data_IF_639368233111
#
_entry.id   IF_639368233111
#
_cell.length_a   1.000
_cell.length_b   1.000
_cell.length_c   1.000
_cell.angle_alpha   90.00
_cell.angle_beta   90.00
_cell.angle_gamma   90.00
#
_symmetry.space_group_name_H-M   'P 1'
#
loop_
_entity.id
_entity.type
_entity.pdbx_description
1 polymer ?
#
# COMPACT_ATOMS: atom_id res chain seq x y z
N UNK A 1 6.84 13.73 -5.91
CA UNK A 1 5.85 12.63 -5.57
C UNK A 1 4.92 12.19 -6.66
N UNK A 2 4.00 13.32 -7.53
CA UNK A 2 3.84 13.23 -8.49
C UNK A 2 4.15 12.48 -9.71
N UNK A 3 5.26 12.79 -10.31
CA UNK A 3 6.31 11.89 -10.65
C UNK A 3 6.74 10.44 -10.44
N UNK A 4 6.12 10.59 -8.82
CA UNK A 4 6.82 8.73 -8.17
C UNK A 4 5.48 8.40 -8.76
N UNK A 5 4.51 8.47 -8.15
CA UNK A 5 3.34 7.60 -8.51
C UNK A 5 2.98 7.74 -10.51
N UNK A 6 3.20 8.62 -11.03
CA UNK A 6 2.75 8.59 -12.17
C UNK A 6 4.06 7.73 -13.29
N UNK A 7 4.69 7.10 -12.58
CA UNK A 7 5.83 6.02 -12.93
C UNK A 7 5.37 4.71 -13.74
N UNK A 8 4.62 3.93 -12.90
CA UNK A 8 3.89 2.83 -13.73
C UNK A 8 3.02 3.17 -15.20
N UNK A 9 2.54 4.70 -15.30
CA UNK A 9 1.81 4.98 -16.24
C UNK A 9 2.44 4.76 -17.65
N UNK A 10 3.69 5.52 -17.29
CA UNK A 10 4.58 5.70 -18.11
C UNK A 10 4.81 4.68 -19.27
N UNK A 11 5.14 3.39 -18.29
CA UNK A 11 5.45 1.63 -18.87
C UNK A 11 4.08 1.35 -19.92
N UNK A 12 2.74 1.72 -19.63
CA UNK A 12 1.24 1.48 -20.07
C UNK A 12 0.94 2.17 -21.39
N UNK A 13 2.18 3.05 -21.54
CA UNK A 13 1.58 4.35 -22.56
C UNK A 13 0.39 4.76 -22.89
N UNK A 14 -0.10 4.77 -21.60
CA UNK A 14 -1.08 5.90 -21.49
C UNK A 14 -1.01 7.19 -21.60
N UNK A 15 -2.12 8.14 -22.53
CA UNK A 15 -1.69 9.89 -22.43
C UNK A 15 -1.32 10.39 -21.89
N UNK A 16 -0.42 11.29 -22.19
CA UNK A 16 -0.08 12.44 -20.85
C UNK A 16 -1.36 12.89 -20.15
N UNK A 17 -2.30 13.53 -21.06
CA UNK A 17 -3.19 13.92 -20.19
C UNK A 17 -4.14 13.07 -19.25
N UNK A 18 -4.62 12.20 -19.97
CA UNK A 18 -4.77 11.05 -19.45
C UNK A 18 -4.31 10.20 -17.46
N UNK A 19 -2.65 9.99 -18.34
CA UNK A 19 -2.03 10.07 -16.91
C UNK A 19 -1.72 11.39 -15.81
N UNK A 20 -2.00 12.25 -15.98
CA UNK A 20 -1.95 13.27 -15.48
C UNK A 20 -3.50 13.34 -14.53
N UNK A 21 -4.86 13.08 -14.72
CA UNK A 21 -6.02 13.44 -14.41
C UNK A 21 -5.95 11.66 -13.36
N UNK A 22 -5.20 11.08 -13.55
CA UNK A 22 -5.59 9.16 -13.09
C UNK A 22 -4.15 9.85 -11.60
N UNK A 23 -3.10 10.05 -11.98
CA UNK A 23 -2.56 10.38 -10.47
C UNK A 23 -2.90 11.91 -9.93
N UNK A 24 -3.54 12.32 -10.66
CA UNK A 24 -4.38 13.81 -9.55
C UNK A 24 -5.68 13.19 -8.88
N UNK A 25 -6.04 11.78 -9.31
CA UNK A 25 -7.40 11.39 -8.59
C UNK A 25 -6.81 10.40 -7.59
N UNK A 26 -5.44 9.81 -7.90
CA UNK A 26 -5.40 8.82 -6.66
C UNK A 26 -4.72 10.02 -5.69
N UNK A 27 -4.15 10.92 -6.01
CA UNK A 27 -3.25 11.89 -4.81
C UNK A 27 -4.69 12.39 -4.14
N UNK A 28 -5.65 12.64 -4.75
CA UNK A 28 -6.64 12.90 -3.70
C UNK A 28 -7.41 11.94 -3.11
N UNK A 29 -7.12 10.74 -3.51
CA UNK A 29 -7.99 9.60 -2.64
C UNK A 29 -7.17 9.44 -1.44
N UNK A 30 -5.57 9.76 -1.79
CA UNK A 30 -4.88 9.32 -0.46
C UNK A 30 -4.55 10.10 0.27
N UNK A 31 -4.94 11.57 0.26
CA UNK A 31 -5.47 12.73 0.65
C UNK A 31 -3.72 13.60 1.23
N UNK A 32 -3.09 13.23 0.24
CA UNK A 32 -1.58 13.48 -0.36
C UNK A 32 -1.36 14.34 -1.75
N UNK A 33 -2.76 15.62 -1.99
CA UNK A 33 -2.81 16.55 -2.90
C UNK A 33 -1.80 17.28 -2.47
N UNK A 34 -1.63 17.65 -1.73
CA UNK A 34 -0.96 19.03 -1.51
C UNK A 34 0.67 18.61 -1.14
N UNK A 35 1.08 17.54 -1.38
CA UNK A 35 2.82 17.01 -1.35
C UNK A 35 2.56 16.71 -3.05
N UNK A 36 2.00 17.03 -3.96
CA UNK A 36 2.33 16.47 -5.56
C UNK A 36 3.57 17.23 -5.95
N UNK A 37 4.07 18.34 -5.88
CA UNK A 37 5.12 19.05 -5.84
C UNK A 37 6.63 19.09 -4.91
N UNK A 38 6.34 18.27 -4.04
CA UNK A 38 7.26 17.88 -2.99
C UNK A 38 8.44 16.46 -3.24
N UNK A 39 9.00 16.46 -2.54
CA UNK A 39 9.76 15.08 -2.77
C UNK A 39 9.82 14.22 -1.87
N UNK A 40 9.75 13.02 -2.07
CA UNK A 40 9.83 12.14 -1.38
C UNK A 40 10.10 12.51 0.20
N UNK A 41 11.31 12.86 0.41
CA UNK A 41 12.26 13.09 1.43
C UNK A 41 11.82 14.47 2.31
N UNK A 42 10.88 15.05 2.25
CA UNK A 42 10.08 16.16 2.54
C UNK A 42 8.91 15.45 3.27
N UNK A 43 8.26 14.32 3.19
CA UNK A 43 7.31 14.02 3.46
C UNK A 43 7.54 13.13 5.04
N UNK A 44 6.83 12.88 5.67
CA UNK A 44 6.83 12.53 7.26
C UNK A 44 6.52 10.42 6.50
N UNK A 45 6.83 9.57 7.55
CA UNK A 45 6.63 8.39 7.31
C UNK A 45 5.21 7.91 6.51
N UNK A 46 4.61 8.12 7.11
CA UNK A 46 2.98 7.76 6.81
C UNK A 46 2.50 8.47 5.55
N UNK A 47 2.96 9.70 4.77
CA UNK A 47 3.12 10.39 3.99
C UNK A 47 3.52 9.67 2.80
N UNK A 48 4.78 9.02 3.12
CA UNK A 48 5.83 8.51 2.25
C UNK A 48 5.14 6.95 2.19
N UNK A 49 4.51 6.47 2.81
CA UNK A 49 3.79 5.21 2.63
C UNK A 49 2.20 5.19 1.78
N UNK A 50 1.58 6.45 2.14
CA UNK A 50 0.36 6.85 1.19
C UNK A 50 0.87 6.85 -0.39
N UNK A 51 2.20 7.81 -0.41
CA UNK A 51 2.67 7.77 -2.18
C UNK A 51 3.00 6.23 -2.46
N UNK A 52 3.49 5.47 -1.51
CA UNK A 52 4.10 4.45 -2.27
C UNK A 52 2.35 3.32 -2.53
N UNK A 53 1.61 3.77 -1.53
CA UNK A 53 -0.03 2.96 -1.90
C UNK A 53 -0.41 3.95 -3.42
N UNK A 54 -0.13 4.93 -3.31
CA UNK A 54 -0.89 5.59 -4.65
C UNK A 54 -0.17 5.00 -6.02
N UNK A 55 0.96 4.64 -5.45
CA UNK A 55 2.01 4.60 -7.15
C UNK A 55 1.66 2.75 -7.21
N UNK A 56 1.21 2.18 -6.43
CA UNK A 56 0.76 0.74 -6.70
C UNK A 56 -0.54 0.41 -7.07
N UNK A 57 -1.40 1.57 -6.81
CA UNK A 57 -2.98 1.64 -7.08
C UNK A 57 -2.95 2.73 -8.26
N UNK A 58 -2.63 3.11 -9.15
CA UNK A 58 -2.60 4.17 -9.67
C UNK A 58 -2.82 3.26 -11.29
N UNK A 59 -2.54 2.44 -11.32
CA UNK A 59 -2.85 1.69 -12.59
C UNK A 59 -3.81 0.43 -12.25
N UNK A 60 -4.33 0.49 -11.18
CA UNK A 60 -5.82 -0.23 -10.68
C UNK A 60 -4.91 -1.63 -11.44
N UNK A 61 -4.51 -2.21 -10.61
CA UNK A 61 -3.85 -3.51 -10.66
C UNK A 61 -4.81 -4.12 -9.75
N UNK A 62 -4.98 -5.53 -10.45
CA UNK A 62 -5.84 -6.62 -9.92
C UNK A 62 -4.92 -7.30 -8.14
N UNK A 63 -3.95 -7.17 -7.96
CA UNK A 63 -3.02 -7.72 -6.71
C UNK A 63 -2.41 -6.52 -6.23
N UNK A 64 -2.14 -6.45 -5.06
CA UNK A 64 -1.12 -5.75 -4.68
C UNK A 64 -0.32 -6.55 -3.61
N UNK A 65 1.13 -6.46 -3.80
CA UNK A 65 2.00 -7.45 -2.22
C UNK A 65 2.33 -5.82 -1.29
N UNK A 66 2.20 -6.30 -0.21
CA UNK A 66 2.48 -5.27 0.85
C UNK A 66 3.43 -6.07 1.89
N UNK A 67 4.69 -5.62 1.48
CA UNK A 67 5.46 -6.39 2.97
C UNK A 67 5.78 -5.38 3.80
N UNK A 68 5.53 -5.78 5.02
CA UNK A 68 5.39 -4.80 6.58
C UNK A 68 5.09 -3.23 6.07
N UNK A 69 3.68 -3.30 5.80
CA UNK A 69 2.99 -2.01 5.32
C UNK A 69 3.10 -0.86 6.28
N UNK A 70 3.39 -1.55 7.57
CA UNK A 70 2.75 -0.94 8.86
C UNK A 70 4.73 -0.63 9.51
N UNK A 71 5.14 -1.07 9.17
CA UNK A 71 6.87 -1.54 9.86
C UNK A 71 7.12 -0.37 10.46
N UNK A 72 7.30 1.03 10.14
CA UNK A 72 8.04 1.82 10.41
C UNK A 72 7.02 2.92 10.55
N UNK A 73 5.42 2.76 11.14
CA UNK A 73 4.87 3.95 11.45
C UNK A 73 4.57 4.14 13.04
N UNK A 74 3.86 5.10 13.33
CA UNK A 74 3.36 4.89 14.85
C UNK A 74 2.13 4.31 14.51
N UNK A 75 1.32 4.32 15.62
CA UNK A 75 -0.05 3.19 15.79
C UNK A 75 -1.38 4.24 14.88
N UNK A 76 -1.38 5.59 14.75
CA UNK A 76 -2.41 6.12 14.23
C UNK A 76 -1.78 5.96 12.75
N UNK A 77 -0.46 6.30 12.29
CA UNK A 77 -0.29 6.13 10.74
C UNK A 77 -0.77 4.75 10.41
N UNK A 78 0.05 3.65 11.17
CA UNK A 78 -0.04 2.47 10.66
C UNK A 78 -1.65 2.07 10.24
N UNK A 79 -2.85 2.49 11.60
CA UNK A 79 -4.07 2.28 11.50
C UNK A 79 -4.66 2.85 10.21
N UNK A 80 -4.18 3.77 9.73
CA UNK A 80 -4.65 4.91 8.33
C UNK A 80 -4.52 3.61 7.08
N UNK A 81 -3.01 3.31 6.91
CA UNK A 81 -2.54 2.60 6.30
C UNK A 81 -3.49 1.34 5.80
N UNK A 82 -3.59 0.67 7.20
CA UNK A 82 -4.28 -0.54 7.19
C UNK A 82 -6.13 -0.22 6.78
N UNK A 83 -6.50 0.88 7.01
CA UNK A 83 -8.04 1.00 6.60
C UNK A 83 -8.05 1.40 5.59
N UNK A 84 -6.89 1.73 4.48
CA UNK A 84 -7.02 1.98 3.02
C UNK A 84 -6.56 0.43 2.71
N UNK A 85 -5.82 -0.31 2.65
CA UNK A 85 -5.69 -1.31 2.13
C UNK A 85 -7.40 -2.28 2.33
N UNK A 86 -7.42 -2.11 3.28
CA UNK A 86 -9.15 -2.96 3.58
C UNK A 86 -9.65 -2.51 2.53
N UNK A 87 -10.21 -1.24 2.51
CA UNK A 87 -10.77 -0.19 1.36
C UNK A 87 -10.37 -0.56 0.26
N UNK A 88 -9.67 -0.54 -0.41
CA UNK A 88 -8.99 -1.27 -1.67
C UNK A 88 -9.62 -2.98 -1.67
N UNK A 89 -9.71 -3.49 -0.81
CA UNK A 89 -9.65 -4.78 -1.01
C UNK A 89 -10.73 -5.15 -1.34
N UNK A 90 -11.61 -4.20 -0.62
CA UNK A 90 -13.63 -4.61 -0.60
C UNK A 90 -13.85 -3.73 -1.92
N UNK A 91 -13.29 -3.46 -2.47
CA UNK A 91 -13.37 -3.16 -3.98
C UNK A 91 -13.15 -3.69 -5.11
N UNK A 92 -12.12 -4.96 -4.75
CA UNK A 92 -12.07 -5.75 -5.33
C UNK A 92 -10.40 -6.20 -5.94
N UNK A 93 -9.70 -5.50 -5.68
CA UNK A 93 -7.91 -5.72 -5.18
C UNK A 93 -7.86 -6.82 -4.42
N UNK A 94 -7.01 -7.76 -4.55
CA UNK A 94 -6.53 -8.93 -3.93
C UNK A 94 -5.35 -8.00 -2.79
N UNK A 95 -5.03 -8.07 -1.77
CA UNK A 95 -4.15 -7.81 -1.36
C UNK A 95 -3.29 -9.26 -0.52
N UNK A 96 -1.74 -9.22 -0.66
CA UNK A 96 -1.10 -10.29 -0.46
C UNK A 96 -0.08 -9.41 0.56
N UNK A 97 -0.55 -10.26 1.41
CA UNK A 97 0.54 -9.03 2.85
C UNK A 97 1.33 -10.03 3.72
N UNK A 98 2.51 -9.97 3.64
CA UNK A 98 3.43 -10.40 4.56
C UNK A 98 3.68 -9.18 5.98
N UNK A 99 3.89 -9.76 6.87
CA UNK A 99 3.84 -9.26 8.32
C UNK A 99 4.19 -9.98 9.34
N UNK A 100 4.47 -9.62 10.23
CA UNK A 100 4.83 -10.01 12.06
C UNK A 100 4.32 -9.30 12.75
N UNK A 101 3.00 -8.75 12.53
CA UNK A 101 2.40 -7.98 13.63
C UNK A 101 0.86 -8.85 13.48
N UNK A 102 0.70 -9.13 14.88
CA UNK A 102 -0.39 -10.35 14.73
C UNK A 102 -2.06 -9.50 14.25
N UNK A 103 -1.83 -7.89 15.09
CA UNK A 103 -2.55 -7.25 14.73
C UNK A 103 -2.67 -6.74 13.67
N UNK A 104 -1.86 -6.70 12.86
CA UNK A 104 -2.39 -6.34 11.34
C UNK A 104 -2.57 -7.76 10.32
N UNK A 105 -2.58 -8.78 10.78
CA UNK A 105 -2.74 -10.16 10.17
C UNK A 105 -3.96 -10.34 10.65
N UNK A 106 -4.56 -9.62 11.54
CA UNK A 106 -6.18 -10.13 12.16
C UNK A 106 -6.79 -8.78 11.20
N UNK A 107 -6.35 -8.09 9.66
CA UNK A 107 -7.55 -8.00 9.17
C UNK A 107 -7.46 -8.65 8.28
N UNK A 108 -7.10 -9.75 7.47
CA UNK A 108 -6.85 -10.79 6.89
C UNK A 108 -7.95 -11.63 6.61
N UNK A 109 -8.55 -12.03 5.12
CA UNK A 109 -9.77 -12.92 5.92
C UNK A 109 -8.77 -14.68 5.49
N UNK A 110 -7.50 -14.65 5.29
CA UNK A 110 -6.87 -16.03 4.98
C UNK A 110 -5.24 -15.66 5.93
N UNK A 111 -5.17 -16.16 7.19
CA UNK A 111 -3.88 -16.30 7.14
C UNK A 111 -2.40 -17.21 7.42
N UNK A 112 -1.77 -17.39 6.13
CA UNK A 112 -0.79 -18.08 6.29
C UNK A 112 0.45 -18.58 6.68
N UNK A 113 0.93 -19.14 7.95
CA UNK A 113 2.17 -18.95 9.11
C UNK A 113 2.55 -19.72 8.36
N UNK A 114 4.22 -18.70 8.80
CA UNK A 114 5.37 -19.88 7.77
C UNK A 114 6.23 -19.91 9.25
N UNK A 115 7.44 -20.78 9.18
CA UNK A 115 8.39 -21.01 10.35
C UNK A 115 9.21 -21.43 9.43
N UNK A 116 10.64 -21.53 9.64
CA UNK A 116 11.60 -21.54 8.70
C UNK A 116 11.16 -22.08 7.32
N UNK A 117 10.90 -21.68 6.33
CA UNK A 117 10.67 -21.70 5.10
C UNK A 117 8.82 -22.77 5.41
N UNK A 118 8.91 -23.24 5.82
CA UNK A 118 7.63 -24.35 5.76
C UNK A 118 6.23 -23.50 6.15
N UNK A 119 5.36 -23.57 5.74
CA UNK A 119 3.65 -23.67 6.36
C UNK A 119 3.89 -24.49 7.44
N UNK A 120 3.00 -23.61 8.76
CA UNK A 120 2.74 -24.12 9.65
C UNK A 120 1.08 -23.99 9.99
N UNK A 121 0.45 -24.49 10.92
CA UNK A 121 -0.72 -24.26 11.38
C UNK A 121 -0.79 -23.06 12.33
N UNK A 122 0.24 -22.96 13.34
CA UNK A 122 0.48 -21.42 14.14
C UNK A 122 1.89 -21.53 14.79
N UNK A 123 2.03 -20.21 14.91
CA UNK A 123 3.58 -19.95 15.43
C UNK A 123 3.96 -20.42 16.37
N UNK A 124 2.53 -20.34 17.23
CA UNK A 124 2.79 -20.61 18.82
C UNK A 124 3.46 -22.24 19.15
N UNK A 125 3.47 -22.72 17.83
CA UNK A 125 3.65 -24.38 18.11
C UNK A 125 5.14 -24.99 18.02
N UNK A 126 5.90 -23.70 17.95
CA UNK A 126 7.35 -23.31 17.72
C UNK A 126 8.23 -22.25 18.74
N UNK A 127 7.52 -21.99 19.59
CA UNK A 127 8.25 -21.14 20.26
C UNK A 127 8.62 -21.63 21.67
#
# INVERSE_FOLDING_TARGET
VFENVELPLTYLKIKASERKQMVTDILKRMNISHRAAHFPQQLSGGQQQRVAIARAVVSNPKIILADEPTGNLDSKNGAEVMQLLTELNKEGTTIVMVTHSKHDAGFAHRVINLFDGSVVSSVSEFI
#
